data_IF_814936097796
#
_entry.id   IF_814936097796
#
_cell.length_a   1.000
_cell.length_b   1.000
_cell.length_c   1.000
_cell.angle_alpha   90.00
_cell.angle_beta   90.00
_cell.angle_gamma   90.00
#
_symmetry.space_group_name_H-M   'P 1'
#
loop_
_entity.id
_entity.type
_entity.pdbx_description
1 polymer ?
#
# COMPACT_ATOMS: atom_id res chain seq x y z
N UNK A 1 -2.74 9.16 15.39
CA UNK A 1 -1.94 8.89 14.90
C UNK A 1 -0.97 9.36 16.29
N UNK A 2 -0.11 9.13 17.31
CA UNK A 2 0.83 9.56 18.06
C UNK A 2 2.32 9.00 17.62
N UNK A 3 3.68 9.52 18.68
CA UNK A 3 5.00 9.31 18.24
C UNK A 3 4.97 7.59 18.05
N UNK A 4 4.32 6.81 18.72
CA UNK A 4 4.47 5.66 19.05
C UNK A 4 4.39 4.79 17.56
N UNK A 5 3.20 5.46 16.87
CA UNK A 5 2.83 4.71 15.87
C UNK A 5 3.77 5.32 14.74
N UNK A 6 4.62 6.26 14.31
CA UNK A 6 5.73 6.79 13.60
C UNK A 6 6.36 5.56 13.99
N UNK A 7 7.15 5.52 14.89
CA UNK A 7 8.27 4.80 15.60
C UNK A 7 8.07 3.15 15.26
N UNK A 8 7.07 2.82 15.11
CA UNK A 8 6.88 1.61 14.26
C UNK A 8 6.82 1.29 12.78
N UNK A 9 6.50 2.62 12.13
CA UNK A 9 6.74 2.91 11.04
C UNK A 9 8.03 2.68 10.08
N UNK A 10 8.69 3.23 11.05
CA UNK A 10 10.14 3.51 10.84
C UNK A 10 10.99 2.33 10.87
N UNK A 11 10.60 1.13 12.08
CA UNK A 11 10.91 0.28 12.51
C UNK A 11 10.88 -0.68 10.98
N UNK A 12 9.74 -0.90 10.67
CA UNK A 12 8.71 -1.52 8.93
C UNK A 12 9.74 -1.56 8.06
N UNK A 13 9.90 0.05 8.10
CA UNK A 13 10.55 0.67 6.99
C UNK A 13 11.90 0.11 6.84
N UNK A 14 12.92 0.50 7.92
CA UNK A 14 13.76 -0.03 8.03
C UNK A 14 14.48 -1.70 8.07
N UNK A 15 13.63 -2.03 8.37
CA UNK A 15 13.81 -4.03 8.11
C UNK A 15 13.07 -4.15 6.78
N UNK A 16 11.83 -3.15 5.67
CA UNK A 16 11.85 -3.95 4.21
C UNK A 16 12.58 -3.05 3.15
N UNK A 17 13.36 -1.81 3.63
CA UNK A 17 14.27 -0.79 2.94
C UNK A 17 15.30 -2.51 1.99
N UNK A 18 14.59 -2.55 0.73
CA UNK A 18 15.51 -3.09 -0.02
C UNK A 18 14.71 -4.34 -0.77
N UNK A 19 13.43 -4.88 0.56
CA UNK A 19 12.81 -6.05 0.25
C UNK A 19 11.87 -5.98 -1.15
N UNK A 20 11.43 -6.58 -1.77
CA UNK A 20 10.66 -6.75 -2.91
C UNK A 20 9.23 -6.72 -2.67
N UNK A 21 9.07 -6.44 -1.14
CA UNK A 21 7.35 -6.43 -0.65
C UNK A 21 7.86 -4.49 -0.01
N UNK A 22 8.79 -4.25 0.57
CA UNK A 22 8.94 -2.66 0.45
C UNK A 22 7.63 -1.65 0.51
N UNK A 23 7.24 -1.28 -0.62
CA UNK A 23 6.37 -0.74 -1.49
C UNK A 23 5.31 -1.30 -1.10
N UNK A 24 4.42 -2.28 -1.40
CA UNK A 24 3.47 -2.91 -1.11
C UNK A 24 3.08 -2.78 0.57
N UNK A 25 4.25 -2.58 1.80
CA UNK A 25 3.84 -2.39 3.10
C UNK A 25 3.75 -0.89 3.13
N UNK A 26 4.79 0.01 2.50
CA UNK A 26 4.77 1.49 2.10
C UNK A 26 2.88 1.87 2.05
N UNK A 27 2.47 1.54 0.56
CA UNK A 27 1.39 2.02 0.08
C UNK A 27 -0.09 0.97 1.36
N UNK A 28 0.26 0.07 1.97
CA UNK A 28 -0.86 -0.29 2.98
C UNK A 28 -0.66 0.53 4.08
N UNK A 29 0.38 1.13 4.32
CA UNK A 29 0.16 1.89 5.72
C UNK A 29 0.36 3.35 5.66
N UNK A 30 1.40 4.07 4.60
CA UNK A 30 0.57 5.35 4.42
C UNK A 30 -0.27 6.07 3.96
N UNK A 31 -0.62 5.61 2.56
CA UNK A 31 -2.28 5.93 2.52
C UNK A 31 -3.02 5.11 2.54
N UNK A 32 -2.86 4.23 3.65
CA UNK A 32 -3.89 3.07 3.99
C UNK A 32 -4.18 2.35 2.75
N UNK A 33 -4.05 1.86 2.20
CA UNK A 33 -4.39 0.66 0.84
C UNK A 33 -5.13 -0.23 1.16
N UNK A 34 -6.27 -1.14 1.44
CA UNK A 34 -6.49 -2.53 1.81
C UNK A 34 -6.00 -3.27 0.84
N UNK A 35 -5.30 -4.25 1.27
CA UNK A 35 -5.03 -5.39 0.52
C UNK A 35 -5.98 -5.60 -0.99
N UNK A 36 -6.86 -5.82 -1.11
CA UNK A 36 -7.63 -5.59 -2.19
C UNK A 36 -7.25 -4.83 -3.40
N UNK A 37 -7.73 -3.12 -3.12
CA UNK A 37 -6.84 -1.87 -3.29
C UNK A 37 -5.17 -2.33 -4.62
N UNK A 38 -4.76 -2.71 -3.13
CA UNK A 38 -3.29 -3.02 -3.38
C UNK A 38 -2.82 -4.11 -4.90
N UNK A 39 -3.97 -4.97 -4.61
CA UNK A 39 -3.55 -6.47 -5.88
C UNK A 39 -4.79 -5.57 -7.11
N UNK A 40 -5.81 -4.92 -6.98
CA UNK A 40 -6.79 -4.39 -8.07
C UNK A 40 -5.88 -2.60 -8.89
N UNK A 41 -4.85 -2.18 -7.97
CA UNK A 41 -4.45 -1.04 -9.04
C UNK A 41 -3.48 -0.99 -9.73
N UNK A 42 -3.86 -0.35 -10.97
CA UNK A 42 -2.99 -0.78 -12.39
C UNK A 42 -1.98 0.74 -12.40
N UNK A 43 -0.88 0.45 -13.75
CA UNK A 43 -0.31 1.76 -13.90
C UNK A 43 -1.13 2.97 -14.36
N UNK A 44 -2.21 2.36 -14.70
CA UNK A 44 -2.74 3.79 -15.48
C UNK A 44 -3.36 4.82 -14.26
N UNK A 45 -3.39 3.97 -13.09
CA UNK A 45 -4.24 4.57 -11.87
C UNK A 45 -3.18 5.59 -11.43
N UNK A 46 -2.10 5.80 -11.75
CA UNK A 46 -0.71 6.55 -10.80
C UNK A 46 -0.50 7.46 -11.48
N UNK A 47 -0.66 8.71 -10.80
CA UNK A 47 -0.35 9.37 -11.29
C UNK A 47 1.34 10.40 -10.68
N UNK A 48 2.54 10.01 -11.18
CA UNK A 48 3.78 10.16 -10.50
C UNK A 48 4.03 11.81 -10.49
N UNK A 49 2.92 12.96 -11.37
CA UNK A 49 3.35 14.40 -11.01
C UNK A 49 2.70 14.65 -10.30
N UNK A 50 1.04 14.07 -10.09
CA UNK A 50 0.66 14.93 -8.66
C UNK A 50 0.68 13.86 -7.38
N UNK A 51 1.43 12.92 -7.57
CA UNK A 51 2.08 12.08 -6.60
C UNK A 51 0.51 11.02 -5.84
N UNK A 52 -0.56 11.25 -6.89
CA UNK A 52 -1.73 10.65 -6.26
C UNK A 52 -1.96 8.69 -6.91
N UNK A 53 -2.44 8.18 -6.25
CA UNK A 53 -3.35 6.93 -6.77
C UNK A 53 -4.42 7.47 -6.74
N UNK A 54 -4.99 6.65 -7.52
CA UNK A 54 -7.03 6.60 -8.03
C UNK A 54 -7.33 5.62 -7.40
N UNK A 55 -8.12 5.10 -6.91
CA UNK A 55 -8.68 3.68 -6.30
C UNK A 55 -9.62 3.32 -6.63
N UNK A 56 -9.47 2.52 -8.49
CA UNK A 56 -10.61 2.16 -8.86
C UNK A 56 -10.96 1.13 -8.83
N UNK A 57 -10.39 -0.32 -8.14
CA UNK A 57 -10.09 -1.70 -8.04
C UNK A 57 -10.19 -2.20 -6.84
N UNK A 58 -11.14 -3.29 -6.24
CA UNK A 58 -10.51 -4.19 -5.48
C UNK A 58 -10.22 -4.85 -5.69
N UNK A 59 -9.36 -6.21 -6.00
CA UNK A 59 -9.53 -7.43 -6.11
C UNK A 59 -9.56 -8.60 -4.77
N UNK A 60 -10.93 -9.35 -5.33
CA UNK A 60 -10.79 -9.92 -3.97
C UNK A 60 -11.04 -11.51 -4.37
N UNK A 61 -10.54 -12.55 -3.90
CA UNK A 61 -10.72 -13.97 -3.82
C UNK A 61 -12.40 -14.07 -3.36
N UNK A 62 -13.36 -14.78 -4.99
CA UNK A 62 -14.56 -15.03 -4.64
C UNK A 62 -14.61 -16.56 -4.56
N UNK A 63 -15.03 -17.33 -4.11
CA UNK A 63 -15.42 -18.88 -3.95
C UNK A 63 -16.96 -18.74 -4.48
N UNK A 64 -17.10 -19.34 -5.65
CA UNK A 64 -18.64 -20.05 -5.98
C UNK A 64 -18.72 -20.96 -5.07
N UNK A 65 -19.49 -21.43 -4.11
CA UNK A 65 -20.31 -22.26 -3.76
C UNK A 65 -21.41 -23.11 -4.83
#
# INVERSE_FOLDING_TARGET
MDASYNLKIDEGYKHCKGEKHYLTFFLAIYPGMRRGELLGVNWSDIDLVNKTIHIQRSLQRVLML
#
